data_IF_064935180628
#
_entry.id   IF_064935180628
#
_cell.length_a   1.000
_cell.length_b   1.000
_cell.length_c   1.000
_cell.angle_alpha   90.00
_cell.angle_beta   90.00
_cell.angle_gamma   90.00
#
_symmetry.space_group_name_H-M   'P 1'
#
loop_
_entity.id
_entity.type
_entity.pdbx_description
1 polymer ?
#
# COMPACT_ATOMS: atom_id res chain seq x y z
N UNK A 1 3.55 14.44 -13.58
CA UNK A 1 2.58 13.34 -12.90
C UNK A 1 1.86 13.88 -11.70
N UNK A 2 0.57 12.88 -11.71
CA UNK A 2 -0.23 13.42 -10.92
C UNK A 2 0.05 12.07 -9.93
N UNK A 3 -0.19 12.10 -8.42
CA UNK A 3 -0.19 11.17 -7.79
C UNK A 3 -1.51 11.15 -6.51
N UNK A 4 -2.21 10.50 -6.32
CA UNK A 4 -3.18 9.94 -5.22
C UNK A 4 -2.64 9.33 -4.40
N UNK A 5 -2.36 9.76 -3.44
CA UNK A 5 -2.24 9.02 -2.13
C UNK A 5 -3.37 8.61 -1.48
N UNK A 6 -4.21 7.14 -1.00
CA UNK A 6 -5.12 7.07 -0.36
C UNK A 6 -4.98 5.96 0.98
N UNK A 7 -5.37 6.56 1.78
CA UNK A 7 -5.23 5.77 3.10
C UNK A 7 -6.38 5.26 4.31
N UNK A 8 -6.73 4.73 4.61
CA UNK A 8 -7.51 4.09 6.22
C UNK A 8 -6.31 4.17 7.20
N UNK A 9 -6.89 4.84 8.69
CA UNK A 9 -5.78 4.76 9.41
C UNK A 9 -6.38 5.23 10.67
N UNK A 10 -6.78 3.76 11.99
CA UNK A 10 -7.45 3.81 13.08
C UNK A 10 -6.55 4.69 14.42
N UNK A 11 -4.74 4.35 14.06
CA UNK A 11 -3.84 4.69 14.33
C UNK A 11 -2.80 5.48 14.51
N UNK A 12 -2.91 6.11 13.28
CA UNK A 12 -2.25 7.18 12.83
C UNK A 12 -0.89 6.73 12.51
N UNK A 13 -0.17 5.17 12.22
CA UNK A 13 0.74 4.53 11.72
C UNK A 13 0.63 4.96 10.17
N UNK A 14 -0.65 4.53 9.55
CA UNK A 14 -0.16 4.74 8.10
C UNK A 14 -0.61 5.94 7.07
N UNK A 15 -1.23 6.96 8.25
CA UNK A 15 -1.02 8.24 7.88
C UNK A 15 0.42 9.29 8.16
N UNK A 16 1.10 8.36 9.45
CA UNK A 16 2.50 9.46 9.42
C UNK A 16 3.43 8.32 8.22
N UNK A 17 2.85 7.29 7.40
CA UNK A 17 3.72 6.70 6.57
C UNK A 17 3.52 7.63 5.19
N UNK A 18 1.75 7.34 5.18
CA UNK A 18 1.82 8.83 4.06
C UNK A 18 2.42 9.85 3.59
N UNK A 19 2.35 10.62 5.37
CA UNK A 19 3.14 12.34 4.84
C UNK A 19 4.31 11.75 4.40
N UNK A 20 5.30 11.16 5.27
CA UNK A 20 6.81 10.85 4.74
C UNK A 20 7.01 10.39 3.45
N UNK A 21 5.99 9.50 2.60
CA UNK A 21 5.87 8.65 1.32
C UNK A 21 5.64 10.29 0.28
N UNK A 22 4.87 11.49 0.84
CA UNK A 22 4.59 12.16 -0.15
C UNK A 22 5.25 13.78 -0.02
N UNK A 23 5.97 13.63 1.36
CA UNK A 23 7.04 14.02 1.23
C UNK A 23 8.76 14.03 0.58
N UNK A 24 9.17 12.40 0.28
CA UNK A 24 10.04 12.20 -0.08
C UNK A 24 9.49 12.23 -1.89
N UNK A 25 8.97 12.04 -1.93
CA UNK A 25 8.16 12.24 -3.40
C UNK A 25 8.10 13.30 -3.65
N UNK A 26 7.62 14.41 -3.31
CA UNK A 26 7.31 15.56 -3.41
C UNK A 26 5.87 15.95 -3.07
N UNK A 27 5.87 16.86 -2.27
CA UNK A 27 4.50 17.82 -1.56
C UNK A 27 4.03 18.26 -2.99
N UNK A 28 4.09 18.81 -4.05
CA UNK A 28 3.61 19.26 -4.85
C UNK A 28 2.92 18.24 -6.02
N UNK A 29 3.79 16.82 -5.84
CA UNK A 29 2.91 16.26 -6.75
C UNK A 29 2.01 14.37 -5.95
N UNK A 30 2.01 14.82 -4.76
CA UNK A 30 1.74 13.84 -4.10
C UNK A 30 0.42 14.03 -3.29
N UNK A 31 -1.05 14.40 -3.37
CA UNK A 31 -2.17 14.84 -2.82
C UNK A 31 -2.72 13.43 -2.12
N UNK A 32 -2.52 13.91 -0.57
CA UNK A 32 -2.80 12.79 0.30
C UNK A 32 -4.82 12.75 0.32
N UNK A 33 -5.42 12.05 0.65
CA UNK A 33 -6.60 11.42 0.55
C UNK A 33 -7.14 10.74 2.01
N UNK A 34 -7.74 10.73 2.96
CA UNK A 34 -8.15 10.07 3.73
C UNK A 34 -9.43 9.51 3.78
N UNK A 35 -9.61 7.92 3.55
CA UNK A 35 -10.60 7.44 3.04
C UNK A 35 -11.92 7.48 3.98
N UNK A 36 -11.29 7.78 4.99
CA UNK A 36 -12.59 8.57 6.75
C UNK A 36 -13.70 9.44 5.70
N UNK A 37 -12.17 10.49 4.99
CA UNK A 37 -13.33 11.56 4.63
C UNK A 37 -13.59 11.73 3.15
N UNK A 38 -12.72 11.12 2.40
CA UNK A 38 -12.68 11.46 1.24
C UNK A 38 -13.31 9.71 0.13
N UNK A 39 -13.90 10.16 -0.72
CA UNK A 39 -14.44 8.79 -1.77
C UNK A 39 -13.50 8.32 -2.59
N UNK A 40 -14.01 6.94 -2.51
CA UNK A 40 -13.11 6.48 -3.65
C UNK A 40 -12.83 6.75 -5.05
N UNK A 41 -14.06 6.91 -5.36
CA UNK A 41 -14.49 7.52 -6.92
C UNK A 41 -13.24 8.29 -7.13
N UNK A 42 -12.43 9.58 -6.25
CA UNK A 42 -11.59 10.24 -6.57
C UNK A 42 -10.29 9.74 -7.23
N UNK A 43 -9.76 8.28 -7.09
CA UNK A 43 -9.01 7.50 -7.60
C UNK A 43 -8.83 7.96 -9.35
N UNK A 44 -10.02 7.78 -9.33
CA UNK A 44 -10.25 7.88 -11.12
C UNK A 44 -9.39 9.12 -11.52
N UNK A 45 -9.20 9.94 -10.83
CA UNK A 45 -8.64 11.24 -11.77
C UNK A 45 -7.13 11.45 -11.72
N UNK A 46 -6.47 10.29 -11.03
CA UNK A 46 -5.17 9.76 -10.91
C UNK A 46 -4.57 8.90 -12.08
N UNK A 47 -3.84 9.32 -12.60
CA UNK A 47 -2.44 8.63 -13.25
C UNK A 47 -1.98 7.28 -12.35
N UNK A 48 -1.27 7.31 -11.20
CA UNK A 48 -0.66 7.10 -10.48
C UNK A 48 -1.57 6.79 -9.01
N UNK A 49 -1.56 5.82 -8.61
CA UNK A 49 -2.13 5.27 -6.89
C UNK A 49 -0.98 4.52 -6.19
N UNK A 50 -1.27 5.75 -5.06
CA UNK A 50 -0.66 4.73 -3.47
C UNK A 50 -1.28 4.70 -2.93
N UNK A 51 -1.76 3.37 -2.21
CA UNK A 51 -2.60 2.99 -1.49
C UNK A 51 -1.88 2.29 -0.34
N UNK A 52 -2.75 2.90 1.52
CA UNK A 52 -1.68 2.20 2.35
C UNK A 52 -3.26 1.92 3.02
N UNK A 53 -2.88 0.42 3.33
CA UNK A 53 -4.13 -0.14 3.96
C UNK A 53 -3.27 -1.25 4.95
N UNK A 54 -3.73 -0.86 6.73
CA UNK A 54 -3.17 -1.91 7.63
C UNK A 54 -3.70 -3.24 8.08
N UNK A 55 -3.57 -4.08 8.46
CA UNK A 55 -4.18 -5.00 8.67
C UNK A 55 -4.42 -4.88 10.09
N UNK A 56 -5.54 -5.61 10.58
CA UNK A 56 -5.96 -6.05 11.77
C UNK A 56 -6.42 -7.21 12.59
N UNK A 57 -5.94 -7.00 13.11
CA UNK A 57 -5.66 -8.56 14.43
C UNK A 57 -5.67 -9.94 13.42
N UNK A 58 -6.45 -10.48 13.04
CA UNK A 58 -6.62 -11.57 12.21
C UNK A 58 -6.76 -11.84 10.63
N UNK A 59 -6.15 -10.57 10.39
CA UNK A 59 -6.34 -10.91 8.82
C UNK A 59 -7.38 -9.59 8.58
N UNK A 60 -7.95 -8.57 9.23
CA UNK A 60 -9.29 -7.49 8.99
C UNK A 60 -8.62 -6.78 8.40
N UNK A 61 -9.40 -6.09 7.49
CA UNK A 61 -9.13 -5.02 7.04
C UNK A 61 -9.55 -3.53 7.81
N UNK A 62 -8.93 -3.03 7.70
CA UNK A 62 -9.15 -1.79 8.54
C UNK A 62 -10.79 -0.52 8.16
N UNK A 63 -10.97 -0.56 9.31
CA UNK A 63 -12.59 0.39 8.86
C UNK A 63 -13.37 1.06 7.82
N UNK A 64 -12.25 2.19 7.54
CA UNK A 64 -12.29 2.64 6.85
C UNK A 64 -12.19 2.18 5.12
N UNK A 65 -11.44 1.65 4.82
CA UNK A 65 -11.23 0.38 4.02
C UNK A 65 -12.74 -0.57 3.60
N UNK A 66 -12.93 -1.23 4.56
CA UNK A 66 -13.87 -1.65 4.90
C UNK A 66 -15.30 -0.84 4.22
N UNK A 67 -15.67 0.46 4.94
CA UNK A 67 -16.84 0.94 4.17
C UNK A 67 -16.40 1.36 2.49
N UNK A 68 -15.53 1.84 2.27
CA UNK A 68 -15.58 1.64 0.72
C UNK A 68 -15.50 0.10 -0.13
N UNK A 69 -15.18 -0.73 0.69
CA UNK A 69 -14.97 -2.06 -0.43
C UNK A 69 -14.88 -2.35 -1.15
N UNK A 70 -16.52 -2.25 -1.43
CA UNK A 70 -17.13 -2.89 -2.67
C UNK A 70 -17.13 -1.68 -3.06
N UNK A 71 -17.07 -0.62 -3.38
CA UNK A 71 -17.34 0.59 -4.02
C UNK A 71 -16.14 0.69 -4.95
N UNK A 72 -14.72 -0.14 -4.53
CA UNK A 72 -13.34 -0.42 -5.29
C UNK A 72 -13.80 -1.15 -6.58
N UNK A 73 -14.99 -1.57 -6.85
CA UNK A 73 -15.18 -2.83 -7.77
C UNK A 73 -15.61 -1.91 -9.30
N UNK A 74 -16.46 -0.61 -8.64
CA UNK A 74 -17.26 -0.04 -9.66
C UNK A 74 -16.00 1.17 -10.31
N UNK A 75 -15.00 1.44 -9.96
CA UNK A 75 -14.19 1.95 -10.41
C UNK A 75 -13.31 1.38 -11.65
N UNK A 76 -13.14 2.75 -12.40
CA UNK A 76 -12.34 2.34 -13.26
C UNK A 76 -11.09 2.82 -13.09
N UNK A 77 -10.23 1.74 -13.24
CA UNK A 77 -8.17 2.17 -13.33
C UNK A 77 -7.35 1.34 -14.22
N UNK A 78 -7.90 0.88 -15.20
CA UNK A 78 -7.60 0.38 -16.38
C UNK A 78 -6.20 1.23 -16.81
N UNK A 79 -4.84 1.09 -16.89
CA UNK A 79 -3.89 1.50 -17.54
C UNK A 79 -3.30 1.85 -16.02
N UNK A 80 -3.77 2.26 -14.85
CA UNK A 80 -2.83 3.28 -13.66
C UNK A 80 -2.02 2.53 -13.48
N UNK A 81 -1.18 3.42 -12.66
CA UNK A 81 0.08 2.74 -11.81
C UNK A 81 -0.44 2.69 -10.54
N UNK A 82 -0.03 1.39 -9.83
CA UNK A 82 -0.91 1.37 -8.64
C UNK A 82 0.76 0.79 -7.82
N UNK A 83 0.93 1.66 -7.02
CA UNK A 83 2.12 1.37 -5.89
C UNK A 83 1.65 0.79 -4.30
N UNK A 84 1.59 -0.07 -3.34
CA UNK A 84 0.73 -0.67 -2.57
C UNK A 84 1.76 -0.35 -1.05
N UNK A 85 1.31 0.12 0.11
CA UNK A 85 2.29 -0.53 1.72
C UNK A 85 1.18 -0.57 2.26
N UNK A 86 1.26 -1.37 3.23
CA UNK A 86 1.02 -1.96 4.42
C UNK A 86 1.60 -2.09 5.38
N UNK A 87 1.06 -2.05 6.52
CA UNK A 87 1.17 -2.38 7.99
C UNK A 87 0.74 -3.06 9.07
N UNK A 88 1.73 -4.03 9.65
CA UNK A 88 1.05 -5.27 10.28
C UNK A 88 1.99 -5.47 11.59
N UNK A 89 1.94 -7.04 12.00
CA UNK A 89 2.79 -6.51 13.21
C UNK A 89 3.05 -8.89 13.48
N UNK A 90 4.36 -8.89 12.53
CA UNK A 90 4.77 -9.72 12.19
C UNK A 90 4.95 -11.20 13.27
N UNK A 91 5.57 -10.62 14.49
CA UNK A 91 5.82 -11.75 15.87
C UNK A 91 4.09 -12.17 16.28
N UNK A 92 3.30 -10.78 16.66
CA UNK A 92 2.29 -10.87 17.57
C UNK A 92 1.22 -11.76 16.26
N UNK A 93 1.30 -11.29 15.41
CA UNK A 93 -0.06 -11.63 14.28
C UNK A 93 0.99 -12.39 12.85
N UNK A 94 1.99 -13.38 13.15
CA UNK A 94 2.54 -13.15 11.72
C UNK A 94 1.48 -14.41 10.34
N UNK A 95 0.70 -14.96 11.12
CA UNK A 95 0.01 -16.11 10.45
C UNK A 95 -0.99 -14.96 9.63
N UNK A 96 -1.10 -13.66 9.90
CA UNK A 96 -2.07 -12.70 9.20
C UNK A 96 -1.37 -11.15 8.61
N UNK A 97 0.15 -11.50 9.22
CA UNK A 97 0.77 -10.23 8.55
C UNK A 97 0.47 -9.73 7.23
N UNK A 98 -0.02 -8.72 7.19
CA UNK A 98 -0.62 -8.20 5.67
C UNK A 98 -1.41 -8.65 5.16
N UNK A 99 -2.24 -9.50 5.26
CA UNK A 99 -3.20 -10.08 4.56
C UNK A 99 -4.13 -9.16 4.03
N UNK A 100 -4.24 -7.92 4.76
CA UNK A 100 -5.58 -6.93 3.76
C UNK A 100 -4.29 -6.37 3.03
N UNK A 101 -3.15 -6.27 2.93
CA UNK A 101 -2.58 -5.75 1.50
C UNK A 101 -3.23 -6.60 0.41
N UNK A 102 -2.38 -8.08 0.55
CA UNK A 102 -2.88 -8.95 -0.19
C UNK A 102 -4.26 -9.10 -0.43
N UNK A 103 -5.28 -8.93 -0.07
CA UNK A 103 -6.17 -8.80 -0.34
C UNK A 103 -6.99 -7.60 -1.36
N UNK A 104 -6.29 -6.78 -0.78
CA UNK A 104 -6.01 -5.49 -1.97
C UNK A 104 -5.70 -5.60 -3.34
N UNK A 105 -4.71 -6.07 -3.55
CA UNK A 105 -3.83 -6.58 -4.61
C UNK A 105 -4.39 -7.36 -5.55
N UNK A 106 -5.33 -8.61 -4.78
CA UNK A 106 -5.95 -9.51 -5.53
C UNK A 106 -7.18 -8.72 -6.43
N UNK A 107 -7.83 -7.56 -5.18
CA UNK A 107 -9.11 -7.25 -6.30
C UNK A 107 -8.56 -6.33 -7.09
N UNK A 108 -7.76 -5.62 -6.76
CA UNK A 108 -7.04 -4.38 -7.94
C UNK A 108 -6.32 -5.25 -9.08
N UNK A 109 -5.94 -6.02 -8.76
CA UNK A 109 -5.00 -7.23 -10.33
C UNK A 109 -6.48 -7.55 -11.02
N UNK A 110 -7.53 -7.51 -11.03
CA UNK A 110 -8.52 -7.74 -11.70
C UNK A 110 -8.81 -6.60 -12.77
N UNK A 111 -8.07 -5.15 -12.70
CA UNK A 111 -9.15 -4.13 -13.37
C UNK A 111 -7.54 -3.57 -14.32
N UNK A 112 -6.61 -4.21 -14.56
CA UNK A 112 -5.97 -3.97 -15.96
C UNK A 112 -5.07 -2.94 -15.31
N UNK A 113 -4.22 -2.80 -13.65
CA UNK A 113 -3.75 -1.78 -13.17
C UNK A 113 -2.17 -2.41 -13.85
N UNK A 114 -1.31 -1.17 -13.71
CA UNK A 114 0.29 -1.70 -13.42
C UNK A 114 1.11 -1.92 -12.16
N UNK A 115 1.10 -2.77 -11.27
CA UNK A 115 1.66 -2.72 -10.09
C UNK A 115 3.15 -2.20 -9.93
N UNK A 116 3.57 -1.36 -9.21
CA UNK A 116 4.97 -1.55 -8.72
C UNK A 116 5.43 -1.17 -7.36
N UNK A 117 6.40 -1.23 -7.02
CA UNK A 117 6.93 -1.44 -5.21
C UNK A 117 7.06 -2.39 -4.79
N UNK A 118 6.63 -3.75 -5.43
CA UNK A 118 7.12 -5.14 -5.23
C UNK A 118 7.97 -5.09 -3.92
N UNK A 119 8.01 -5.70 -2.89
CA UNK A 119 9.81 -5.57 -1.76
C UNK A 119 9.83 -6.97 -1.41
N UNK A 120 11.49 -7.33 -1.07
CA UNK A 120 11.95 -8.70 -0.81
C UNK A 120 11.17 -8.81 0.71
N UNK A 121 10.88 -10.09 0.70
CA UNK A 121 10.30 -10.45 1.97
C UNK A 121 11.16 -11.03 3.11
N UNK A 122 12.45 -10.95 2.79
CA UNK A 122 13.92 -11.20 3.37
C UNK A 122 13.90 -9.84 4.61
N UNK A 123 14.56 -10.41 5.54
CA UNK A 123 14.15 -9.84 7.52
C UNK A 123 13.16 -9.65 8.23
N UNK A 124 11.95 -10.36 7.24
CA UNK A 124 10.52 -10.55 8.27
C UNK A 124 10.53 -11.53 8.73
N UNK A 125 9.86 -11.66 9.35
CA UNK A 125 9.38 -13.27 9.85
C UNK A 125 7.73 -13.10 10.40
N UNK A 126 7.33 -14.69 9.52
CA UNK A 126 6.05 -14.48 9.20
C UNK A 126 5.61 -15.74 8.46
N UNK A 127 4.17 -16.28 8.83
CA UNK A 127 3.21 -17.21 7.72
C UNK A 127 2.22 -17.18 7.01
N UNK A 128 2.03 -16.01 6.61
CA UNK A 128 0.72 -15.20 6.15
C UNK A 128 1.93 -15.48 4.58
N UNK A 129 0.45 -16.07 3.59
CA UNK A 129 1.01 -16.18 2.31
C UNK A 129 -0.02 -15.21 1.46
N UNK A 130 -0.87 -14.43 1.96
CA UNK A 130 -1.59 -13.55 1.02
C UNK A 130 -0.88 -12.68 0.33
N UNK A 131 0.20 -11.48 1.11
CA UNK A 131 0.77 -10.33 1.09
C UNK A 131 1.73 -10.88 -0.34
N UNK A 132 2.13 -11.89 -0.63
CA UNK A 132 3.49 -12.47 -1.40
C UNK A 132 2.94 -13.03 -2.33
N UNK A 133 3.75 -13.41 -4.07
CA UNK A 133 3.87 -13.83 -4.46
C UNK A 133 5.63 -14.29 -4.97
N UNK A 134 5.68 -14.56 -6.24
CA UNK A 134 7.12 -15.70 -6.29
C UNK A 134 7.62 -16.52 -5.16
N UNK A 135 6.93 -17.52 -4.82
CA UNK A 135 7.23 -18.72 -3.72
C UNK A 135 7.42 -18.23 -2.95
N UNK A 136 7.10 -16.47 -2.12
CA UNK A 136 7.15 -16.25 -1.02
C UNK A 136 8.13 -15.38 -0.81
N UNK A 137 8.40 -14.80 -2.05
CA UNK A 137 9.81 -14.41 -2.17
C UNK A 137 9.90 -12.40 -2.04
N UNK A 138 8.29 -12.34 -2.37
CA UNK A 138 8.29 -10.86 -2.72
C UNK A 138 7.00 -10.54 -2.01
N UNK A 139 6.82 -9.35 -1.54
CA UNK A 139 5.67 -9.03 -1.20
C UNK A 139 4.98 -8.04 -1.86
N UNK A 140 3.69 -7.85 -2.21
CA UNK A 140 2.66 -6.82 -3.11
C UNK A 140 3.03 -5.54 -2.83
N UNK A 141 3.66 -4.96 -1.94
CA UNK A 141 4.06 -3.57 -1.49
C UNK A 141 4.99 -3.67 -0.76
N UNK A 142 5.11 -2.45 0.23
CA UNK A 142 5.86 -1.89 0.99
C UNK A 142 5.23 -2.84 2.19
N UNK A 143 6.09 -3.41 3.13
CA UNK A 143 5.55 -3.68 4.47
C UNK A 143 6.74 -3.15 5.76
N UNK A 144 5.74 -2.70 6.41
CA UNK A 144 5.82 -1.78 7.64
C UNK A 144 5.40 -2.31 9.05
N UNK A 145 6.26 -2.58 9.87
CA UNK A 145 5.88 -3.09 11.17
C UNK A 145 6.10 -2.03 12.29
N UNK A 146 5.01 -1.45 12.51
CA UNK A 146 5.99 -0.05 13.66
C UNK A 146 5.77 -0.93 15.19
N UNK A 147 5.19 -2.24 15.15
CA UNK A 147 5.06 -3.20 16.64
C UNK A 147 6.63 -3.65 16.63
N UNK A 148 7.18 -4.40 16.12
CA UNK A 148 8.28 -5.32 16.19
C UNK A 148 9.56 -4.44 15.52
N UNK A 149 9.71 -3.30 14.54
CA UNK A 149 10.55 -3.13 13.69
C UNK A 149 10.36 -1.43 13.14
N UNK A 150 9.95 -0.27 14.53
CA UNK A 150 9.59 0.83 13.94
C UNK A 150 11.02 1.27 13.84
N UNK A 151 11.67 1.37 13.65
CA UNK A 151 13.53 1.54 13.71
C UNK A 151 13.89 1.24 12.47
N UNK A 152 13.02 0.58 11.89
CA UNK A 152 13.40 0.01 10.43
C UNK A 152 12.33 1.05 9.14
N UNK A 153 11.62 0.99 9.78
CA UNK A 153 10.58 2.19 8.91
C UNK A 153 11.01 3.35 7.97
N UNK A 154 11.61 4.25 8.06
CA UNK A 154 12.00 5.44 8.05
C UNK A 154 13.29 4.57 6.50
N UNK A 155 14.06 3.98 6.95
CA UNK A 155 14.93 3.64 5.42
C UNK A 155 14.01 2.63 4.74
N UNK A 156 12.90 2.07 5.18
CA UNK A 156 12.31 1.14 4.05
C UNK A 156 11.46 2.08 3.44
N UNK A 157 10.98 3.40 3.71
CA UNK A 157 10.13 4.30 2.92
C UNK A 157 10.81 4.66 1.89
N UNK A 158 11.66 4.97 2.65
CA UNK A 158 13.37 5.68 1.83
C UNK A 158 13.08 5.12 0.00
N UNK A 159 14.00 3.99 0.64
CA UNK A 159 14.61 3.17 0.04
C UNK A 159 13.02 2.75 -1.61
N UNK A 160 12.05 2.08 -0.50
CA UNK A 160 10.91 2.02 -1.22
C UNK A 160 10.41 3.20 -1.90
N UNK A 161 10.88 4.65 -1.68
CA UNK A 161 10.14 5.52 -2.52
C UNK A 161 11.24 5.96 -3.89
N UNK A 162 12.31 5.43 -3.66
CA UNK A 162 13.41 5.55 -4.62
C UNK A 162 13.23 4.86 -5.71
N UNK A 163 13.01 3.30 -5.19
CA UNK A 163 12.45 2.23 -5.88
C UNK A 163 11.17 2.77 -6.94
N UNK A 164 9.86 2.99 -6.68
CA UNK A 164 8.92 3.09 -7.48
C UNK A 164 8.91 4.45 -8.25
N UNK A 165 9.99 5.49 -7.80
CA UNK A 165 10.26 6.01 -9.33
C UNK A 165 10.97 5.96 -10.29
N UNK A 166 11.92 5.03 -10.13
CA UNK A 166 12.47 4.23 -11.03
C UNK A 166 11.57 3.38 -11.97
N UNK A 167 11.06 2.26 -11.16
CA UNK A 167 9.82 1.39 -11.94
C UNK A 167 8.60 2.29 -12.78
N UNK A 168 8.00 3.56 -12.22
CA UNK A 168 7.27 4.48 -12.76
C UNK A 168 8.11 5.08 -14.02
N UNK A 169 9.06 5.20 -14.03
CA UNK A 169 9.59 5.88 -15.08
C UNK A 169 10.17 4.71 -16.12
N UNK A 170 9.93 3.61 -15.90
CA UNK A 170 10.10 2.71 -17.10
C UNK A 170 8.52 2.41 -17.36
N UNK A 171 7.47 2.72 -16.75
CA UNK A 171 6.37 2.53 -17.77
C UNK A 171 6.08 3.65 -18.45
N UNK A 172 6.84 5.19 -18.55
CA UNK A 172 6.39 6.19 -19.03
C UNK A 172 7.97 6.58 -20.51
N UNK A 173 8.68 5.58 -20.51
CA UNK A 173 9.85 5.98 -21.20
C UNK A 173 9.09 4.98 -22.72
#
# INVERSE_FOLDING_TARGET
>A
MNMGLFYGSSTCYTEMAAEKIRDILGPELVTLHNLKDDAPALMEQYDVLILGIPTWDFGEIQEDWEAVWEQLDDLNLEGKIVALYGMGDQLGYGEWFLDALGMLHDKLALKGVKFVGYCPTEGYEFTSNKPVIADGQLFVGLALDETNQYDLSDERIQAWCEQILGEMAEHYA
#
